data_IF_413317530433
#
_entry.id   IF_413317530433
#
_cell.length_a   1.000
_cell.length_b   1.000
_cell.length_c   1.000
_cell.angle_alpha   90.00
_cell.angle_beta   90.00
_cell.angle_gamma   90.00
#
_symmetry.space_group_name_H-M   'P 1'
#
loop_
_entity.id
_entity.type
_entity.pdbx_description
1 polymer ?
#
# COMPACT_ATOMS: atom_id res chain seq x y z
N UNK A 1 -12.92 -19.14 33.62
CA UNK A 1 -11.76 -18.18 33.16
C UNK A 1 -11.85 -16.82 33.57
N UNK A 2 -11.13 -16.42 34.51
CA UNK A 2 -10.97 -15.21 34.59
C UNK A 2 -10.64 -14.55 32.99
N UNK A 3 -10.19 -13.42 33.04
CA UNK A 3 -10.06 -12.35 32.16
C UNK A 3 -8.69 -12.51 32.30
N UNK A 4 -7.57 -12.50 32.98
CA UNK A 4 -6.31 -12.66 32.86
C UNK A 4 -5.76 -13.85 32.97
N UNK A 5 -6.31 -14.96 32.93
CA UNK A 5 -6.16 -16.70 32.68
C UNK A 5 -6.20 -16.50 30.89
N UNK A 6 -7.74 -16.38 30.24
CA UNK A 6 -7.81 -15.81 29.11
C UNK A 6 -6.66 -14.79 28.09
N UNK A 7 -6.18 -13.88 28.98
CA UNK A 7 -5.52 -13.51 28.22
C UNK A 7 -3.48 -13.71 28.68
N UNK A 8 -3.30 -14.67 29.10
CA UNK A 8 -2.55 -15.70 29.53
C UNK A 8 -2.40 -16.80 28.45
N UNK A 9 -3.57 -17.76 28.21
CA UNK A 9 -3.84 -18.36 27.32
C UNK A 9 -3.30 -17.89 25.80
N UNK A 10 -4.48 -17.04 25.36
CA UNK A 10 -4.44 -16.11 24.44
C UNK A 10 -2.63 -15.97 24.09
N UNK A 11 -1.50 -15.65 25.01
CA UNK A 11 -0.45 -15.15 24.91
C UNK A 11 0.36 -16.94 24.86
N UNK A 12 0.01 -17.85 25.36
CA UNK A 12 0.58 -18.53 25.15
C UNK A 12 0.02 -19.68 23.78
N UNK A 13 -0.68 -19.58 23.33
CA UNK A 13 -1.43 -19.69 22.15
C UNK A 13 -0.28 -19.14 21.06
N UNK A 14 -0.14 -17.66 20.80
CA UNK A 14 0.30 -16.58 19.88
C UNK A 14 2.12 -17.21 20.13
N UNK A 15 2.79 -17.62 20.98
CA UNK A 15 3.92 -18.25 20.89
C UNK A 15 3.96 -19.65 20.38
N UNK A 16 2.87 -20.05 20.48
CA UNK A 16 2.93 -22.12 19.87
C UNK A 16 2.88 -21.67 18.49
N UNK A 17 1.86 -20.27 17.59
CA UNK A 17 1.88 -20.43 16.26
C UNK A 17 3.51 -19.80 15.92
N UNK A 18 3.61 -21.04 14.94
CA UNK A 18 4.89 -20.45 14.32
C UNK A 18 4.82 -18.97 13.20
N UNK A 19 5.57 -17.94 13.76
CA UNK A 19 5.11 -16.83 12.41
C UNK A 19 5.92 -17.99 10.65
N UNK A 20 4.76 -17.57 9.73
CA UNK A 20 5.32 -18.27 8.65
C UNK A 20 7.10 -17.51 8.03
N UNK A 21 7.52 -18.23 7.84
CA UNK A 21 8.78 -18.02 7.19
C UNK A 21 8.62 -16.90 6.12
N UNK A 22 7.52 -17.35 5.31
CA UNK A 22 7.26 -16.74 4.09
C UNK A 22 6.80 -15.34 4.42
N UNK A 23 6.16 -15.38 5.79
CA UNK A 23 5.70 -13.75 5.93
C UNK A 23 7.43 -12.54 6.11
N UNK A 24 8.49 -13.41 6.34
CA UNK A 24 9.52 -12.99 6.51
C UNK A 24 10.25 -12.31 4.97
N UNK A 25 9.94 -13.28 4.33
CA UNK A 25 10.62 -12.99 2.78
C UNK A 25 9.97 -11.85 1.70
N UNK A 26 8.32 -12.32 2.22
CA UNK A 26 7.21 -11.62 1.15
C UNK A 26 7.62 -10.01 1.83
N UNK A 27 7.61 -10.08 3.02
CA UNK A 27 7.53 -8.52 3.86
C UNK A 27 9.14 -7.66 3.43
N UNK A 28 10.39 -8.87 3.25
CA UNK A 28 11.29 -7.93 2.93
C UNK A 28 11.40 -7.27 1.52
N UNK A 29 10.66 -8.56 0.40
CA UNK A 29 10.84 -8.30 -0.77
C UNK A 29 9.82 -6.53 -0.89
N UNK A 30 8.45 -6.58 -0.12
CA UNK A 30 7.79 -5.32 0.02
C UNK A 30 8.76 -4.16 0.58
N UNK A 31 9.33 -4.55 1.40
CA UNK A 31 10.02 -2.90 1.94
C UNK A 31 11.15 -2.72 0.55
N UNK A 32 11.51 -3.78 0.55
CA UNK A 32 12.38 -3.34 -0.94
C UNK A 32 12.29 -2.83 -2.18
N UNK A 33 11.36 -3.44 -2.75
CA UNK A 33 9.92 -2.75 -3.58
C UNK A 33 10.14 -1.22 -3.17
N UNK A 34 9.33 -0.95 -2.20
CA UNK A 34 8.74 0.30 -1.88
C UNK A 34 10.31 1.46 -1.58
N UNK A 35 10.89 0.65 -1.03
CA UNK A 35 12.10 1.79 -0.15
C UNK A 35 12.63 2.14 -1.28
N UNK A 36 13.20 1.00 -2.60
CA UNK A 36 13.50 1.68 -3.94
C UNK A 36 12.70 2.36 -4.79
N UNK A 37 11.18 2.14 -4.90
CA UNK A 37 10.42 3.30 -5.52
C UNK A 37 10.74 4.70 -4.97
N UNK A 38 10.94 4.58 -3.56
CA UNK A 38 11.07 5.85 -2.88
C UNK A 38 12.33 6.76 -3.23
N UNK A 39 12.99 5.55 -3.47
CA UNK A 39 14.51 6.28 -3.28
C UNK A 39 14.71 7.07 -4.76
N UNK A 40 14.00 6.21 -6.01
CA UNK A 40 13.95 6.48 -7.16
C UNK A 40 12.98 7.65 -7.63
N UNK A 41 12.17 7.51 -7.00
CA UNK A 41 11.25 9.19 -6.92
C UNK A 41 12.44 10.95 -6.61
N UNK A 42 13.08 10.57 -5.75
CA UNK A 42 14.18 11.74 -5.62
C UNK A 42 14.73 12.46 -7.16
N UNK A 43 15.78 11.30 -7.87
CA UNK A 43 16.53 11.85 -8.63
C UNK A 43 15.18 12.11 -9.96
N UNK A 44 14.11 11.66 -10.32
CA UNK A 44 13.17 11.92 -10.90
C UNK A 44 12.33 13.10 -10.65
N UNK A 45 11.68 13.52 -9.51
CA UNK A 45 11.32 14.72 -9.05
C UNK A 45 12.49 16.04 -9.34
N UNK A 46 13.69 15.40 -9.11
CA UNK A 46 15.01 16.53 -9.73
C UNK A 46 15.35 17.10 -11.17
N UNK A 47 14.88 15.90 -11.84
CA UNK A 47 14.72 16.00 -13.51
C UNK A 47 13.95 16.39 -13.75
N UNK A 48 12.59 16.17 -13.07
CA UNK A 48 11.55 17.62 -13.93
C UNK A 48 11.41 18.80 -13.24
N UNK A 49 11.98 18.92 -12.05
CA UNK A 49 12.34 20.28 -11.90
C UNK A 49 12.91 21.27 -12.49
N UNK A 50 14.20 20.51 -12.86
CA UNK A 50 14.99 21.47 -14.21
C UNK A 50 14.43 21.14 -15.73
N UNK A 51 14.23 20.17 -15.91
CA UNK A 51 13.34 19.80 -17.54
C UNK A 51 12.34 20.49 -17.78
N UNK A 52 10.92 20.38 -16.77
CA UNK A 52 9.53 21.19 -16.89
C UNK A 52 9.93 22.19 -17.47
N UNK A 53 9.05 23.32 -18.48
CA UNK A 53 9.31 24.40 -18.85
C UNK A 53 8.71 25.40 -17.94
N UNK A 54 9.75 26.37 -17.38
CA UNK A 54 8.64 27.65 -16.40
C UNK A 54 7.33 28.00 -16.96
N UNK A 55 6.42 28.16 -18.19
CA UNK A 55 5.66 28.40 -18.72
C UNK A 55 5.12 27.34 -19.38
N UNK A 56 3.83 26.89 -19.33
CA UNK A 56 2.99 26.64 -19.69
C UNK A 56 1.80 27.41 -19.69
N UNK A 57 0.28 26.50 -20.10
CA UNK A 57 -0.71 27.54 -20.23
C UNK A 57 -1.72 27.30 -19.08
N UNK A 58 -0.93 26.32 -18.01
CA UNK A 58 -1.36 26.44 -17.11
C UNK A 58 -0.53 27.58 -15.51
N UNK A 59 -1.33 28.25 -14.66
CA UNK A 59 0.29 29.27 -14.52
C UNK A 59 1.36 28.98 -13.54
N UNK A 60 1.00 27.68 -13.07
CA UNK A 60 1.88 26.80 -11.94
C UNK A 60 2.24 24.88 -12.15
N UNK A 61 2.27 24.82 -13.98
CA UNK A 61 2.75 23.79 -13.86
C UNK A 61 3.95 23.06 -13.13
N UNK A 62 4.90 23.66 -13.10
CA UNK A 62 6.34 23.02 -12.96
C UNK A 62 5.73 22.77 -11.40
N UNK A 63 5.38 23.63 -10.40
CA UNK A 63 4.82 23.43 -9.11
C UNK A 63 3.83 22.27 -8.44
N UNK A 64 2.67 22.27 -9.51
CA UNK A 64 1.46 21.00 -9.61
C UNK A 64 2.24 20.01 -10.05
N UNK A 65 3.35 19.33 -10.90
CA UNK A 65 3.99 18.20 -11.25
C UNK A 65 4.73 17.78 -10.17
N UNK A 66 5.80 19.17 -9.65
CA UNK A 66 6.61 18.54 -8.48
C UNK A 66 6.08 18.14 -7.17
N UNK A 67 5.52 19.00 -6.81
CA UNK A 67 4.10 19.13 -5.56
C UNK A 67 3.80 17.65 -5.70
N UNK A 68 3.24 17.09 -6.88
CA UNK A 68 2.26 15.84 -6.82
C UNK A 68 3.04 14.90 -6.28
N UNK A 69 4.57 14.49 -7.50
CA UNK A 69 5.19 13.65 -6.98
C UNK A 69 5.90 13.87 -5.79
N UNK A 70 6.14 14.96 -4.78
CA UNK A 70 7.00 14.80 -3.41
C UNK A 70 5.61 14.08 -2.50
N UNK A 71 5.06 14.45 -2.85
CA UNK A 71 3.54 13.48 -2.30
C UNK A 71 3.57 12.05 -2.88
N UNK A 72 3.52 11.90 -3.96
CA UNK A 72 3.83 10.24 -4.29
C UNK A 72 4.75 9.86 -3.06
N UNK A 73 6.17 10.64 -3.64
CA UNK A 73 7.59 10.46 -2.89
C UNK A 73 7.26 9.53 -1.60
N UNK A 74 6.34 10.93 -0.74
CA UNK A 74 6.72 10.84 0.76
C UNK A 74 5.46 9.60 0.80
N UNK A 75 4.54 9.65 0.65
CA UNK A 75 3.39 8.19 0.52
C UNK A 75 4.32 6.83 0.14
N UNK A 76 5.10 6.72 -0.45
CA UNK A 76 5.70 5.57 -0.76
C UNK A 76 6.68 5.11 0.40
N UNK A 77 7.29 6.13 0.69
CA UNK A 77 8.73 6.22 1.90
C UNK A 77 7.72 5.92 3.11
N UNK A 78 6.21 6.77 3.54
CA UNK A 78 5.53 5.96 4.38
C UNK A 78 5.27 4.98 4.99
N UNK A 79 5.01 4.05 3.03
CA UNK A 79 4.57 2.87 2.99
C UNK A 79 5.78 1.86 3.62
N UNK A 80 6.78 2.31 3.30
CA UNK A 80 7.96 1.57 3.58
C UNK A 80 7.87 1.50 5.05
N UNK A 81 8.22 2.87 5.84
CA UNK A 81 8.48 2.94 6.80
C UNK A 81 7.41 1.77 8.12
N UNK A 82 6.11 2.00 7.31
CA UNK A 82 4.92 1.03 7.99
C UNK A 82 5.40 0.12 8.21
N UNK A 83 5.78 -0.57 7.09
CA UNK A 83 6.20 -2.34 6.68
C UNK A 83 7.18 -2.67 7.75
N UNK A 84 8.29 -1.36 7.54
CA UNK A 84 9.35 -1.74 8.69
C UNK A 84 8.97 -1.89 9.78
N UNK A 85 8.33 -0.88 10.39
CA UNK A 85 8.07 -0.90 11.75
C UNK A 85 6.81 -1.98 11.86
N UNK A 86 6.09 -2.35 11.07
CA UNK A 86 5.21 -3.85 11.48
C UNK A 86 3.53 -2.93 11.76
N UNK A 87 3.29 -1.48 11.07
CA UNK A 87 2.61 -1.04 11.87
C UNK A 87 1.66 -1.24 10.85
N UNK A 88 -0.03 -1.49 11.42
CA UNK A 88 -1.13 -1.35 10.52
C UNK A 88 -1.31 -0.87 9.75
N UNK A 89 -1.12 0.44 9.77
CA UNK A 89 -1.25 1.84 8.87
C UNK A 89 -0.57 1.74 7.34
N UNK A 90 0.24 0.54 7.58
CA UNK A 90 0.72 0.25 5.89
C UNK A 90 -0.24 0.06 4.99
N UNK A 91 -1.47 -0.45 5.61
CA UNK A 91 -2.51 -0.64 4.66
C UNK A 91 -3.38 0.02 3.80
N UNK A 92 -3.35 1.26 4.88
CA UNK A 92 -3.57 2.78 4.88
C UNK A 92 -2.86 3.26 3.80
N UNK A 93 -1.75 3.69 3.93
CA UNK A 93 -0.86 4.33 3.32
C UNK A 93 -0.54 3.03 1.95
N UNK A 94 -0.39 2.07 2.26
CA UNK A 94 -0.27 1.02 0.44
C UNK A 94 -1.58 1.74 -0.44
N UNK A 95 -2.84 1.51 -0.01
CA UNK A 95 -3.87 1.93 -1.01
C UNK A 95 -3.95 3.76 -1.66
N UNK A 96 -3.47 4.79 -0.63
CA UNK A 96 -3.15 5.87 -0.42
C UNK A 96 -1.78 5.98 -2.16
N UNK A 97 -0.85 5.25 -1.59
CA UNK A 97 0.20 5.50 -2.72
C UNK A 97 -0.07 4.24 -3.48
N UNK A 98 -1.09 3.62 -3.62
CA UNK A 98 -1.96 2.75 -5.08
C UNK A 98 -2.61 3.83 -6.14
N UNK A 99 -3.40 4.64 -4.82
CA UNK A 99 -4.20 5.08 -5.68
C UNK A 99 -3.36 6.97 -6.45
N UNK A 100 -2.39 7.24 -5.79
CA UNK A 100 -1.48 8.56 -6.60
C UNK A 100 -1.14 7.66 -7.86
N UNK A 101 -0.45 6.54 -7.81
CA UNK A 101 0.69 6.45 -8.59
C UNK A 101 -0.90 5.97 -10.08
N UNK A 102 -1.74 5.46 -9.84
CA UNK A 102 -2.86 5.27 -10.50
C UNK A 102 -3.55 6.89 -11.26
N UNK A 103 -3.31 8.17 -10.36
CA UNK A 103 -3.15 9.26 -10.40
C UNK A 103 -2.41 10.25 -11.48
N UNK A 104 -0.96 9.47 -11.64
CA UNK A 104 -0.06 9.65 -12.01
C UNK A 104 0.01 9.09 -13.42
N UNK A 105 -0.07 7.79 -13.57
CA UNK A 105 -0.01 7.17 -14.62
C UNK A 105 -1.32 7.80 -15.78
N UNK A 106 -2.63 8.29 -15.17
CA UNK A 106 -3.54 9.29 -15.70
C UNK A 106 -2.94 10.56 -16.33
N UNK A 107 -2.69 11.37 -15.19
CA UNK A 107 -1.81 12.93 -15.96
C UNK A 107 -0.99 12.28 -16.95
N UNK A 108 -0.41 11.95 -16.88
CA UNK A 108 1.44 10.98 -17.62
C UNK A 108 0.63 11.07 -19.08
N UNK A 109 -0.18 10.24 -19.34
CA UNK A 109 -1.36 9.75 -20.73
C UNK A 109 -1.54 11.07 -21.06
N UNK A 110 -2.02 11.86 -20.18
CA UNK A 110 -3.22 12.94 -21.06
C UNK A 110 -2.68 13.86 -21.46
N UNK A 111 -1.44 14.09 -20.23
CA UNK A 111 -0.55 15.63 -20.64
C UNK A 111 0.47 15.48 -21.51
N UNK A 112 1.25 13.89 -21.73
CA UNK A 112 2.18 13.86 -22.71
C UNK A 112 2.24 14.21 -24.32
N UNK A 113 3.16 15.07 -24.68
CA UNK A 113 2.77 15.54 -26.17
C UNK A 113 3.51 14.80 -27.45
N UNK A 114 4.09 15.12 -28.24
CA UNK A 114 4.91 14.11 -29.31
C UNK A 114 5.90 13.18 -29.05
N UNK A 115 7.03 13.07 -28.91
CA UNK A 115 7.74 11.80 -28.24
C UNK A 115 7.50 11.90 -27.23
N UNK A 116 7.45 12.24 -26.11
CA UNK A 116 7.37 11.93 -24.73
C UNK A 116 6.06 11.13 -24.27
N UNK A 117 5.36 11.32 -25.39
CA UNK A 117 3.86 10.23 -25.04
C UNK A 117 4.55 8.71 -25.10
N UNK A 118 5.43 7.81 -25.52
CA UNK A 118 5.84 6.79 -25.89
C UNK A 118 6.47 6.70 -24.03
N UNK A 119 7.60 7.46 -23.94
CA UNK A 119 8.23 7.52 -22.60
C UNK A 119 6.85 7.16 -21.12
N UNK A 120 5.77 8.47 -21.58
CA UNK A 120 4.69 8.31 -20.36
C UNK A 120 3.66 7.02 -20.60
N UNK A 121 3.85 6.69 -21.83
CA UNK A 121 3.31 4.69 -21.85
C UNK A 121 3.81 4.00 -21.35
N UNK A 122 5.07 4.10 -21.17
CA UNK A 122 5.69 3.25 -20.71
C UNK A 122 6.32 2.99 -19.52
N UNK A 123 6.26 4.34 -18.77
CA UNK A 123 6.66 4.20 -17.25
C UNK A 123 4.63 4.05 -16.74
N UNK A 124 3.65 4.50 -16.86
CA UNK A 124 2.62 3.77 -16.80
C UNK A 124 2.00 2.40 -16.81
N UNK A 125 2.56 2.36 -17.89
CA UNK A 125 1.97 0.60 -18.17
C UNK A 125 3.44 -0.58 -17.03
N UNK A 126 4.39 0.04 -17.40
CA UNK A 126 5.36 -0.85 -16.38
C UNK A 126 5.71 -1.00 -15.06
N UNK A 127 5.42 0.14 -14.90
CA UNK A 127 5.98 0.90 -13.72
C UNK A 127 4.66 0.85 -12.76
N UNK A 128 4.12 2.28 -12.63
CA UNK A 128 3.02 2.76 -12.33
C UNK A 128 1.77 1.97 -11.56
N UNK A 129 1.25 1.39 -13.55
CA UNK A 129 0.13 0.25 -13.00
C UNK A 129 0.57 -0.73 -12.24
N UNK A 130 1.72 -1.73 -12.51
CA UNK A 130 2.09 -2.58 -12.08
C UNK A 130 2.28 -2.44 -10.11
N UNK A 131 2.75 -1.47 -9.88
CA UNK A 131 2.94 -0.91 -8.72
C UNK A 131 2.14 -0.92 -7.74
N UNK A 132 0.77 -0.04 -8.38
CA UNK A 132 -0.20 0.50 -7.84
C UNK A 132 -1.06 -0.91 -7.35
N UNK A 133 -1.13 -1.68 -8.71
CA UNK A 133 -1.98 -3.37 -8.38
C UNK A 133 -1.29 -4.02 -7.29
N UNK A 134 0.23 -3.65 -7.39
CA UNK A 134 0.74 -4.54 -6.32
C UNK A 134 0.44 -4.17 -4.60
N UNK A 135 0.36 -3.33 -4.72
CA UNK A 135 0.40 -2.17 -3.02
C UNK A 135 -1.66 -2.33 -3.44
N UNK A 136 -2.20 -2.31 -4.34
CA UNK A 136 -3.56 -2.68 -3.29
C UNK A 136 -3.94 -4.66 -3.27
N UNK A 137 -3.02 -5.35 -3.72
CA UNK A 137 -2.86 -6.79 -4.06
C UNK A 137 -2.45 -6.95 -2.52
N UNK A 138 -1.44 -6.61 -1.91
CA UNK A 138 -0.81 -6.29 -0.53
C UNK A 138 -2.03 -5.83 0.64
N UNK A 139 -2.29 -5.10 0.38
CA UNK A 139 -3.21 -3.84 1.44
C UNK A 139 -4.29 -5.02 1.34
N UNK A 140 -4.81 -5.84 0.33
CA UNK A 140 -6.07 -6.48 0.94
C UNK A 140 -5.83 -7.89 1.44
N UNK A 141 -4.44 -8.47 0.59
CA UNK A 141 -3.97 -9.33 1.49
C UNK A 141 -3.78 -9.39 3.37
N UNK A 142 -3.40 -8.47 3.95
CA UNK A 142 -3.03 -7.71 5.29
C UNK A 142 -4.45 -7.53 5.67
N UNK A 143 -5.26 -7.06 5.08
CA UNK A 143 -6.53 -6.71 5.38
C UNK A 143 -7.36 -8.54 5.82
N UNK A 144 -7.25 -8.89 4.75
CA UNK A 144 -7.68 -10.31 4.78
C UNK A 144 -7.05 -11.36 5.94
N UNK A 145 -5.72 -11.32 6.24
CA UNK A 145 -4.74 -12.08 7.57
C UNK A 145 -4.93 -11.49 9.08
N UNK A 146 -5.74 -10.29 8.89
CA UNK A 146 -6.04 -9.35 10.46
C UNK A 146 -7.08 -9.96 10.44
N UNK A 147 -8.21 -9.78 9.20
CA UNK A 147 -8.98 -10.41 9.92
C UNK A 147 -9.48 -11.76 10.61
N UNK A 148 -8.92 -13.11 9.66
CA UNK A 148 -8.59 -14.37 9.52
C UNK A 148 -8.19 -14.21 11.40
N UNK A 149 -7.51 -13.65 11.71
CA UNK A 149 -6.63 -13.75 13.03
C UNK A 149 -7.37 -13.35 14.12
N UNK A 150 -8.54 -12.39 13.49
CA UNK A 150 -9.78 -12.06 14.95
C UNK A 150 -11.06 -13.06 15.03
N UNK A 151 -11.08 -13.73 13.87
CA UNK A 151 -12.25 -14.85 13.79
C UNK A 151 -11.88 -15.55 14.24
N UNK A 152 -10.34 -16.16 14.21
CA UNK A 152 -9.81 -17.52 14.86
C UNK A 152 -10.16 -17.92 16.57
N UNK A 153 -9.16 -16.19 16.36
CA UNK A 153 -9.54 -15.84 18.10
C UNK A 153 -10.68 -15.67 18.94
N UNK A 154 -11.83 -15.59 18.48
CA UNK A 154 -13.42 -15.49 18.48
C UNK A 154 -13.89 -16.62 18.26
N UNK A 155 -12.87 -17.91 18.41
CA UNK A 155 -13.62 -18.79 18.21
C UNK A 155 -14.39 -19.31 17.00
N UNK A 156 -14.86 -18.79 16.08
CA UNK A 156 -15.89 -18.62 14.89
C UNK A 156 -14.45 -19.66 13.74
N UNK A 157 -15.33 -20.68 13.28
CA UNK A 157 -14.22 -21.14 12.26
C UNK A 157 -14.33 -20.30 11.05
N UNK A 158 -13.14 -19.84 11.02
CA UNK A 158 -12.51 -18.64 9.81
C UNK A 158 -12.96 -19.47 8.21
N UNK A 159 -14.28 -18.89 7.99
CA UNK A 159 -14.54 -19.14 7.04
C UNK A 159 -13.84 -18.39 5.90
N UNK A 160 -13.71 -18.60 4.57
CA UNK A 160 -13.30 -17.94 3.96
C UNK A 160 -14.10 -17.17 2.80
N UNK A 161 -14.69 -16.11 3.69
CA UNK A 161 -15.05 -14.80 3.29
C UNK A 161 -14.31 -13.88 2.71
N UNK A 162 -14.97 -13.43 1.47
CA UNK A 162 -14.35 -12.68 0.84
C UNK A 162 -14.55 -11.12 1.08
N UNK A 163 -13.93 -10.08 1.50
CA UNK A 163 -13.99 -8.72 2.19
C UNK A 163 -14.79 -8.26 2.13
N UNK A 164 -15.79 -7.84 0.51
CA UNK A 164 -17.03 -7.48 0.43
C UNK A 164 -17.97 -7.91 1.08
N UNK A 165 -18.28 -9.51 2.10
CA UNK A 165 -18.87 -9.74 2.90
C UNK A 165 -18.76 -9.77 4.00
N UNK A 166 -17.43 -9.59 4.44
CA UNK A 166 -17.22 -9.36 6.23
C UNK A 166 -17.85 -8.24 6.71
N UNK A 167 -18.63 -8.62 7.69
CA UNK A 167 -19.23 -7.02 8.44
C UNK A 167 -18.32 -6.25 8.94
N UNK A 168 -18.51 -4.80 8.92
CA UNK A 168 -18.00 -3.96 9.04
C UNK A 168 -17.43 -3.85 10.91
N UNK A 169 -18.49 -4.20 11.66
CA UNK A 169 -18.83 -4.66 12.90
C UNK A 169 -18.83 -5.79 13.81
N UNK A 170 -18.25 -6.48 13.90
CA UNK A 170 -18.53 -7.97 15.17
C UNK A 170 -19.75 -8.18 14.60
N UNK A 171 -19.95 -9.67 14.17
CA UNK A 171 -20.93 -10.50 14.00
C UNK A 171 -21.84 -10.19 15.42
N UNK A 172 -22.86 -10.71 15.22
CA UNK A 172 -23.98 -10.24 16.28
C UNK A 172 -23.97 -11.24 16.69
N UNK A 173 -24.29 -11.61 18.11
CA UNK A 173 -24.28 -13.08 18.84
C UNK A 173 -25.54 -13.82 18.27
N UNK A 174 -25.56 -14.86 17.70
CA UNK A 174 -26.40 -15.80 16.97
C UNK A 174 -27.57 -16.01 18.33
N UNK A 175 -28.55 -15.44 18.06
CA UNK A 175 -29.70 -16.00 18.99
C UNK A 175 -30.03 -17.45 18.57
N UNK A 176 -30.17 -18.07 20.02
CA UNK A 176 -30.64 -19.55 20.27
C UNK A 176 -31.63 -19.18 20.16
#
# INVERSE_FOLDING_TARGET
MSPAERADLARRLARLLPAPAADARARRRFVVVVATASLLMIPWVAALAWTLPPRYLAGHWRATWVGFDLVLAAALALTAWAAVRRRQIVVLTALVSATLLACDAWFDLMTAAGPDRWVSLATAVLLELPLAVWLCHVSHTLVRHSMRRMLTLSGETATDLPLRRMPLFGVPPRRR
#
